data_IF_555483181655
#
_entry.id   IF_555483181655
#
_cell.length_a   1.000
_cell.length_b   1.000
_cell.length_c   1.000
_cell.angle_alpha   90.00
_cell.angle_beta   90.00
_cell.angle_gamma   90.00
#
_symmetry.space_group_name_H-M   'P 1'
#
loop_
_entity.id
_entity.type
_entity.pdbx_description
1 polymer ?
#
# COMPACT_ATOMS: atom_id res chain seq x y z
N UNK A 1 -1.41 25.85 9.03
CA UNK A 1 0.11 25.85 8.31
C UNK A 1 -0.38 25.13 6.37
N UNK A 2 0.27 25.88 5.85
CA UNK A 2 0.43 25.23 4.61
C UNK A 2 0.79 24.11 4.45
N UNK A 3 0.22 22.59 3.95
CA UNK A 3 0.54 21.33 4.03
C UNK A 3 1.90 21.32 3.00
N UNK A 4 2.85 21.06 3.23
CA UNK A 4 4.21 20.79 1.67
C UNK A 4 3.49 19.81 0.82
N UNK A 5 4.01 19.88 -0.51
CA UNK A 5 3.26 18.74 -1.71
C UNK A 5 3.55 17.47 -1.49
N UNK A 6 4.39 17.21 -0.43
CA UNK A 6 4.83 15.88 -0.54
C UNK A 6 3.98 15.27 0.77
N UNK A 7 3.61 15.71 1.87
CA UNK A 7 3.08 15.48 2.44
C UNK A 7 1.87 15.17 2.65
N UNK A 8 1.04 16.42 1.25
CA UNK A 8 -0.56 16.47 0.95
C UNK A 8 -0.51 14.71 -0.18
N UNK A 9 0.83 14.60 -0.85
CA UNK A 9 1.07 13.33 -1.86
C UNK A 9 0.79 12.13 -1.00
N UNK A 10 1.59 12.10 -0.06
CA UNK A 10 1.83 10.60 1.27
C UNK A 10 0.37 10.76 1.97
N UNK A 11 -0.19 11.54 1.86
CA UNK A 11 -1.89 11.59 2.37
C UNK A 11 -2.79 10.64 1.29
N UNK A 12 -2.76 11.33 0.23
CA UNK A 12 -3.78 10.55 -1.09
C UNK A 12 -2.90 9.37 -1.24
N UNK A 13 -1.83 9.46 -1.47
CA UNK A 13 -1.34 7.91 -2.43
C UNK A 13 -2.13 6.86 -0.85
N UNK A 14 -1.68 7.41 0.51
CA UNK A 14 -1.71 6.30 1.80
C UNK A 14 -3.23 5.75 1.73
N UNK A 15 -4.04 6.92 1.24
CA UNK A 15 -5.34 6.93 1.59
C UNK A 15 -6.02 6.21 0.20
N UNK A 16 -5.39 6.00 -0.70
CA UNK A 16 -5.78 5.31 -1.80
C UNK A 16 -5.83 3.86 -1.29
N UNK A 17 -4.47 3.53 -0.96
CA UNK A 17 -3.83 2.40 -0.75
C UNK A 17 -4.56 1.87 -0.02
N UNK A 18 -5.24 2.56 1.61
CA UNK A 18 -5.66 1.75 2.65
C UNK A 18 -7.08 1.58 1.93
N UNK A 19 -7.86 2.73 1.42
CA UNK A 19 -9.02 2.45 0.59
C UNK A 19 -8.99 1.00 0.02
N UNK A 20 -8.02 0.84 -0.72
CA UNK A 20 -8.28 -0.10 -1.45
C UNK A 20 -7.78 -1.74 -1.06
N UNK A 21 -7.12 -1.20 0.26
CA UNK A 21 -7.03 -2.60 1.17
C UNK A 21 -8.32 -2.64 1.26
N UNK A 22 -9.19 -1.74 2.26
CA UNK A 22 -10.16 -2.15 2.64
C UNK A 22 -11.38 -2.64 2.01
N UNK A 23 -11.41 -2.20 1.15
CA UNK A 23 -12.50 -2.58 -0.26
C UNK A 23 -12.13 -4.42 -0.50
N UNK A 24 -10.49 -4.79 -0.41
CA UNK A 24 -10.41 -6.03 -0.58
C UNK A 24 -10.88 -6.69 0.09
N UNK A 25 -10.54 -6.72 1.55
CA UNK A 25 -11.10 -6.67 2.74
C UNK A 25 -12.20 -7.52 2.62
N UNK A 26 -13.06 -6.42 2.84
CA UNK A 26 -14.39 -6.55 2.83
C UNK A 26 -15.20 -7.67 1.62
N UNK A 27 -14.75 -7.90 0.52
CA UNK A 27 -14.84 -8.50 -1.06
C UNK A 27 -14.56 -9.90 -0.77
N UNK A 28 -12.91 -10.11 0.19
CA UNK A 28 -12.71 -11.38 -0.05
C UNK A 28 -12.28 -11.82 0.92
N UNK A 29 -11.91 -11.66 2.35
CA UNK A 29 -11.80 -11.97 4.18
C UNK A 29 -13.42 -12.18 4.31
N UNK A 30 -12.99 -13.77 4.65
CA UNK A 30 -14.06 -14.54 5.38
C UNK A 30 -13.79 -14.58 6.60
N UNK A 31 -14.49 -13.70 8.04
CA UNK A 31 -13.88 -14.00 9.33
C UNK A 31 -14.26 -15.29 9.61
N UNK A 32 -13.97 -15.82 10.71
CA UNK A 32 -14.23 -17.06 11.39
C UNK A 32 -16.06 -16.77 12.20
N UNK A 33 -16.76 -17.81 11.85
CA UNK A 33 -17.87 -17.72 12.59
C UNK A 33 -17.81 -17.47 14.23
N UNK A 34 -18.80 -16.58 14.50
CA UNK A 34 -19.00 -16.54 16.11
C UNK A 34 -19.37 -17.74 17.28
N UNK A 35 -19.01 -17.95 18.23
CA UNK A 35 -19.20 -19.16 18.71
C UNK A 35 -20.71 -19.20 18.83
N UNK A 36 -21.13 -20.49 18.74
CA UNK A 36 -22.50 -21.18 18.27
C UNK A 36 -23.34 -20.16 17.21
N UNK A 37 -22.77 -19.53 15.91
CA UNK A 37 -23.13 -18.78 14.44
C UNK A 37 -22.98 -20.19 13.98
N UNK A 38 -23.82 -20.12 12.74
CA UNK A 38 -23.33 -20.90 11.67
C UNK A 38 -22.51 -20.32 10.21
N UNK A 39 -22.94 -18.87 9.98
CA UNK A 39 -22.89 -18.00 9.08
C UNK A 39 -21.92 -17.07 9.75
N UNK A 40 -20.66 -17.10 8.81
CA UNK A 40 -19.57 -15.86 9.46
C UNK A 40 -20.18 -14.69 9.10
N UNK A 41 -19.96 -13.76 10.03
CA UNK A 41 -20.28 -12.00 9.75
C UNK A 41 -19.61 -11.57 8.69
N UNK A 42 -20.17 -10.20 8.86
CA UNK A 42 -19.12 -9.47 7.81
C UNK A 42 -18.24 -8.31 8.41
N UNK A 43 -17.46 -8.42 7.72
CA UNK A 43 -16.15 -8.01 8.16
C UNK A 43 -15.72 -7.06 7.79
N UNK A 44 -16.57 -6.18 8.43
CA UNK A 44 -16.80 -4.54 9.15
C UNK A 44 -15.67 -3.93 10.04
N UNK A 45 -15.28 -4.98 11.15
CA UNK A 45 -14.18 -4.67 12.00
C UNK A 45 -12.90 -4.79 11.47
N UNK A 46 -12.97 -6.04 10.55
CA UNK A 46 -11.54 -6.64 9.69
C UNK A 46 -11.07 -5.29 8.80
N UNK A 47 -12.07 -4.91 8.21
CA UNK A 47 -12.05 -4.21 7.04
C UNK A 47 -11.46 -2.66 7.79
N UNK A 48 -11.73 -1.97 8.63
CA UNK A 48 -11.72 -1.10 9.75
C UNK A 48 -9.84 -1.01 10.12
N UNK A 49 -9.98 -2.17 10.82
CA UNK A 49 -8.57 -2.62 11.09
C UNK A 49 -7.33 -2.48 9.99
N UNK A 50 -7.62 -3.37 9.06
CA UNK A 50 -6.79 -3.58 8.50
C UNK A 50 -7.08 -1.91 7.32
N UNK A 51 -7.46 -1.74 6.71
CA UNK A 51 -7.61 0.31 6.66
C UNK A 51 -6.65 0.97 7.44
N UNK A 52 -6.52 0.90 9.14
CA UNK A 52 -6.11 1.61 9.51
C UNK A 52 -4.73 1.39 9.90
N UNK A 53 -4.51 0.01 9.55
CA UNK A 53 -2.79 -0.76 9.80
C UNK A 53 -2.31 -0.75 8.25
N UNK A 54 -2.96 -0.38 7.47
CA UNK A 54 -2.34 -0.80 6.18
C UNK A 54 -2.10 0.85 5.64
N UNK A 55 -2.70 2.15 6.31
CA UNK A 55 -2.91 3.49 5.84
C UNK A 55 -2.15 4.21 7.00
N UNK A 56 -1.60 3.45 8.21
CA UNK A 56 -0.22 3.49 8.98
C UNK A 56 0.68 3.68 8.07
N UNK A 57 1.07 2.42 7.86
CA UNK A 57 2.18 1.63 6.94
C UNK A 57 2.31 2.17 6.10
N UNK A 58 1.96 2.48 4.96
CA UNK A 58 2.07 3.61 3.72
C UNK A 58 2.22 5.01 4.13
N UNK A 59 1.84 5.45 5.20
CA UNK A 59 2.24 7.01 5.72
C UNK A 59 3.97 6.82 6.08
N UNK A 60 4.01 5.90 6.76
CA UNK A 60 5.49 5.76 7.38
C UNK A 60 6.63 5.23 6.39
N UNK A 61 5.93 4.54 5.37
CA UNK A 61 6.29 3.98 3.90
C UNK A 61 6.34 5.15 2.81
N UNK A 62 5.95 6.17 2.79
CA UNK A 62 5.84 7.18 2.63
C UNK A 62 6.67 8.58 2.81
N UNK A 63 6.88 8.57 4.69
CA UNK A 63 8.21 9.29 5.05
C UNK A 63 8.84 8.60 5.16
N UNK A 64 9.59 7.86 5.04
CA UNK A 64 11.03 6.84 4.98
C UNK A 64 11.57 7.18 3.66
N UNK A 65 10.84 7.01 2.79
CA UNK A 65 10.78 6.97 1.47
C UNK A 65 11.97 8.54 0.74
N UNK A 66 10.37 9.65 1.29
CA UNK A 66 10.75 10.98 1.48
C UNK A 66 11.83 11.40 2.19
N UNK A 67 12.88 11.51 3.40
CA UNK A 67 13.44 10.92 4.24
C UNK A 67 15.05 10.70 3.54
N UNK A 68 14.97 9.67 3.22
CA UNK A 68 16.10 8.92 2.12
C UNK A 68 16.41 9.39 1.11
N UNK A 69 15.35 10.15 0.50
CA UNK A 69 15.43 10.81 -0.97
C UNK A 69 16.46 12.29 -0.68
N UNK A 70 16.06 12.32 0.17
CA UNK A 70 16.46 13.73 0.67
C UNK A 70 18.07 13.53 1.18
N UNK A 71 18.69 12.21 0.93
CA UNK A 71 20.25 12.16 0.84
C UNK A 71 21.25 12.31 0.53
N UNK A 72 20.38 13.29 -0.68
CA UNK A 72 21.69 13.54 -2.04
C UNK A 72 20.93 12.39 -3.12
N UNK A 73 21.62 12.72 -4.25
CA UNK A 73 21.54 11.48 -5.61
C UNK A 73 21.68 10.22 -5.54
N UNK A 74 22.06 9.34 -4.05
CA UNK A 74 22.27 7.99 -4.20
C UNK A 74 21.13 7.81 -3.31
N UNK A 75 20.72 8.64 -2.39
CA UNK A 75 19.37 8.21 -1.92
C UNK A 75 18.10 8.48 -2.85
N UNK A 76 18.23 9.16 -3.48
CA UNK A 76 17.06 9.26 -4.93
C UNK A 76 16.80 8.14 -5.53
N UNK A 77 18.31 8.02 -6.76
CA UNK A 77 18.21 6.83 -7.09
C UNK A 77 18.26 5.07 -6.67
N UNK A 78 18.56 5.58 -5.35
CA UNK A 78 17.81 4.13 -4.38
C UNK A 78 16.31 4.03 -4.55
N UNK A 79 15.91 5.32 -4.00
CA UNK A 79 14.45 5.47 -4.09
C UNK A 79 13.92 5.22 -5.62
N UNK A 80 13.98 5.63 -6.11
CA UNK A 80 13.64 5.31 -7.37
C UNK A 80 14.47 3.76 -8.33
N UNK A 81 15.15 3.40 -7.74
CA UNK A 81 15.16 1.49 -8.15
C UNK A 81 13.90 0.88 -7.55
N UNK A 82 13.45 1.63 -6.02
CA UNK A 82 12.46 0.88 -5.29
C UNK A 82 11.02 0.65 -6.10
N UNK A 83 10.76 2.15 -7.28
CA UNK A 83 9.94 2.20 -7.65
C UNK A 83 10.10 0.91 -8.81
N UNK A 84 11.17 0.68 -9.54
CA UNK A 84 10.69 -0.36 -10.56
C UNK A 84 10.80 -2.20 -9.73
N UNK A 85 11.34 -2.10 -8.36
CA UNK A 85 10.57 -3.25 -7.69
C UNK A 85 8.89 -3.48 -7.17
N UNK A 86 8.24 -2.12 -7.13
CA UNK A 86 7.50 -2.28 -6.67
C UNK A 86 6.73 -2.12 -7.93
N UNK A 87 6.39 -2.07 -9.15
CA UNK A 87 5.96 -1.98 -10.38
C UNK A 87 6.16 -3.56 -10.62
N UNK A 88 7.59 -4.19 -10.77
CA UNK A 88 7.66 -5.67 -11.17
C UNK A 88 6.73 -6.41 -9.99
N UNK A 89 7.03 -6.18 -8.88
CA UNK A 89 6.10 -6.89 -7.61
C UNK A 89 4.91 -7.10 -7.52
N UNK A 90 3.94 -5.37 -8.48
CA UNK A 90 2.35 -5.47 -8.90
C UNK A 90 2.55 -6.61 -9.87
N UNK A 91 3.24 -6.71 -11.13
CA UNK A 91 3.03 -7.18 -12.32
C UNK A 91 3.28 -8.74 -12.10
N UNK A 92 3.93 -9.28 -11.22
CA UNK A 92 4.42 -10.56 -10.60
C UNK A 92 3.46 -11.43 -9.61
N UNK A 93 2.83 -10.37 -8.57
CA UNK A 93 1.93 -10.73 -8.04
C UNK A 93 0.65 -10.89 -8.14
N UNK A 94 -0.03 -10.16 -9.13
CA UNK A 94 -1.40 -9.73 -10.47
C UNK A 94 -1.39 -11.10 -11.14
N UNK A 95 -0.07 -11.66 -11.17
CA UNK A 95 -0.17 -12.60 -12.70
C UNK A 95 0.45 -14.16 -11.84
N UNK A 96 0.19 -13.80 -10.56
CA UNK A 96 0.63 -15.41 -10.19
C UNK A 96 1.87 -16.07 -10.35
N UNK A 97 3.09 -14.97 -10.25
CA UNK A 97 4.89 -15.65 -10.48
C UNK A 97 4.98 -15.20 -9.34
N UNK A 98 4.81 -14.55 -8.62
CA UNK A 98 4.65 -14.22 -6.73
C UNK A 98 3.61 -14.83 -6.03
N UNK A 99 3.37 -15.66 -5.34
CA UNK A 99 1.92 -15.88 -4.72
C UNK A 99 1.56 -16.76 -5.30
N UNK A 100 2.10 -17.39 -6.30
CA UNK A 100 0.39 -18.62 -6.87
C UNK A 100 -0.35 -18.99 -5.88
N UNK A 101 0.34 -19.78 -4.92
CA UNK A 101 -0.46 -20.43 -3.75
C UNK A 101 -1.13 -19.72 -2.53
N UNK A 102 -1.16 -18.40 -2.68
CA UNK A 102 -1.59 -17.74 -1.81
C UNK A 102 -3.22 -17.61 -2.25
N UNK A 103 -3.73 -17.02 -1.16
CA UNK A 103 -5.60 -16.88 -1.34
C UNK A 103 -5.42 -15.38 -2.00
N UNK A 104 -6.91 -15.13 -2.88
CA UNK A 104 -7.18 -13.89 -3.63
C UNK A 104 -7.12 -12.84 -2.81
N UNK A 105 -7.06 -12.70 -1.42
CA UNK A 105 -7.30 -11.84 -1.06
C UNK A 105 -5.63 -11.16 -0.36
N UNK A 106 -4.76 -12.31 -0.28
CA UNK A 106 -3.39 -11.98 -0.38
C UNK A 106 -2.67 -11.46 -1.42
N UNK A 107 -3.18 -12.16 -2.41
CA UNK A 107 -2.46 -11.57 -3.86
C UNK A 107 -2.82 -10.45 -4.08
N UNK A 108 -4.07 -9.76 -3.83
CA UNK A 108 -4.23 -8.50 -3.92
C UNK A 108 -4.14 -6.86 -3.23
N UNK A 109 -3.70 -7.58 -1.67
CA UNK A 109 -3.23 -7.10 -0.98
C UNK A 109 -1.59 -6.63 -1.13
N UNK A 110 -1.12 -7.92 -1.29
CA UNK A 110 0.34 -7.78 -2.03
C UNK A 110 0.71 -6.86 -3.21
N UNK A 111 -0.37 -6.43 -4.27
CA UNK A 111 -0.76 -5.84 -5.64
C UNK A 111 -0.69 -4.40 -4.92
N UNK A 112 -1.82 -3.89 -4.16
CA UNK A 112 -1.88 -2.96 -3.83
C UNK A 112 -0.78 -2.09 -2.93
N UNK A 113 -0.03 -3.35 -2.59
CA UNK A 113 1.50 -2.64 -1.30
C UNK A 113 2.59 -2.56 -2.57
N UNK A 114 2.60 -3.37 -3.32
CA UNK A 114 3.54 -2.85 -4.03
C UNK A 114 3.25 -2.00 -5.08
N UNK A 115 2.53 -1.57 -5.32
CA UNK A 115 1.68 -0.45 -6.14
C UNK A 115 2.10 0.79 -5.49
N UNK A 116 1.89 0.73 -4.27
CA UNK A 116 1.73 1.96 -3.16
C UNK A 116 3.40 2.10 -3.21
N UNK A 117 4.36 1.23 -2.67
CA UNK A 117 5.88 1.46 -3.27
C UNK A 117 6.35 1.99 -4.16
N UNK A 118 5.67 1.58 -5.45
CA UNK A 118 6.01 2.00 -6.94
C UNK A 118 6.06 3.13 -7.10
N UNK A 119 5.19 3.70 -6.40
CA UNK A 119 4.16 5.01 -7.05
C UNK A 119 5.28 6.06 -5.72
N UNK A 120 4.86 5.74 -5.17
CA UNK A 120 5.77 6.70 -4.25
C UNK A 120 7.17 8.00 -4.61
N UNK A 121 8.36 7.05 -5.01
CA UNK A 121 9.71 7.73 -5.67
C UNK A 121 9.29 8.61 -6.67
N UNK A 122 8.32 8.08 -8.07
CA UNK A 122 8.64 9.25 -9.21
C UNK A 122 7.60 10.17 -8.31
N UNK A 123 6.72 9.96 -7.80
CA UNK A 123 5.58 11.01 -7.50
C UNK A 123 6.86 12.28 -6.25
N UNK A 124 7.24 11.79 -5.63
CA UNK A 124 7.99 13.02 -5.21
C UNK A 124 9.18 13.47 -5.56
N UNK A 125 9.93 12.48 -6.81
CA UNK A 125 10.91 13.55 -8.10
C UNK A 125 10.09 14.19 -8.95
N UNK A 126 8.57 14.08 -8.93
CA UNK A 126 8.41 14.98 -9.70
C UNK A 126 7.67 16.44 -8.90
N UNK A 127 7.56 16.35 -7.75
CA UNK A 127 6.85 16.80 -6.75
C UNK A 127 8.19 18.07 -6.48
N UNK A 128 9.65 17.20 -6.22
CA UNK A 128 10.71 18.22 -5.53
C UNK A 128 11.00 18.85 -7.29
N UNK A 129 10.65 18.74 -8.64
CA UNK A 129 10.80 19.88 -9.50
C UNK A 129 9.93 20.70 -9.71
N UNK A 130 9.12 20.99 -8.63
CA UNK A 130 7.92 22.31 -8.39
C UNK A 130 8.61 23.23 -7.68
#
# INVERSE_FOLDING_TARGET
MPVDPETAAIAVVSLIGAGAVAVVTRRHYEPPPREGEEEPPEPLFETGVFAVLSGGLFVGLGYALATVGGWGALGEVATMALSLVGLYSVYATYTGRIAADTDRATALIGTISAAVLGVYPPLFFALSAL
#
